data_IF_009018894594
#
_entry.id   IF_009018894594
#
_cell.length_a   1.000
_cell.length_b   1.000
_cell.length_c   1.000
_cell.angle_alpha   90.00
_cell.angle_beta   90.00
_cell.angle_gamma   90.00
#
_symmetry.space_group_name_H-M   'P 1'
#
loop_
_entity.id
_entity.type
_entity.pdbx_description
1 polymer ?
#
# COMPACT_ATOMS: atom_id res chain seq x y z
N UNK A 1 13.78 -30.20 -42.27
CA UNK A 1 13.69 -31.73 -42.29
C UNK A 1 14.93 -32.39 -42.13
N UNK A 2 15.46 -33.29 -42.00
CA UNK A 2 16.76 -34.18 -42.24
C UNK A 2 16.63 -34.94 -43.06
N UNK A 3 18.05 -35.22 -43.27
CA UNK A 3 18.08 -36.35 -44.81
C UNK A 3 17.41 -37.47 -44.63
N UNK A 4 16.62 -38.11 -45.56
CA UNK A 4 15.98 -39.54 -45.82
C UNK A 4 17.25 -40.63 -44.88
N UNK A 5 17.20 -41.67 -43.88
CA UNK A 5 17.82 -42.49 -43.45
C UNK A 5 17.12 -43.56 -43.97
N UNK A 6 16.80 -43.84 -45.21
CA UNK A 6 16.56 -44.67 -45.55
C UNK A 6 17.27 -45.59 -47.27
N UNK A 7 17.91 -46.60 -46.89
CA UNK A 7 18.25 -46.80 -47.68
C UNK A 7 17.45 -48.45 -48.51
N UNK A 8 17.30 -48.06 -50.08
CA UNK A 8 17.13 -49.60 -51.01
C UNK A 8 16.75 -50.85 -50.14
N UNK A 9 17.60 -51.67 -49.92
CA UNK A 9 17.81 -52.54 -49.09
C UNK A 9 17.74 -53.23 -47.53
N UNK A 10 17.15 -51.85 -47.15
CA UNK A 10 17.24 -51.76 -45.38
C UNK A 10 16.25 -51.60 -44.85
N UNK A 11 15.36 -50.42 -45.73
CA UNK A 11 14.13 -50.13 -45.61
C UNK A 11 13.10 -51.38 -46.29
N UNK A 12 11.93 -52.32 -45.11
CA UNK A 12 10.78 -53.04 -45.67
C UNK A 12 10.06 -52.34 -46.07
N UNK A 13 9.45 -50.58 -45.71
CA UNK A 13 8.49 -50.14 -46.30
C UNK A 13 8.89 -49.51 -47.07
N UNK A 14 9.84 -49.29 -48.15
CA UNK A 14 10.20 -48.67 -49.01
C UNK A 14 10.22 -47.68 -49.25
N UNK A 15 10.61 -46.61 -47.62
CA UNK A 15 10.56 -45.36 -47.43
C UNK A 15 11.68 -44.71 -48.19
N UNK A 16 12.40 -45.29 -49.08
CA UNK A 16 13.33 -44.69 -50.08
C UNK A 16 12.29 -43.79 -51.63
N UNK A 17 11.61 -44.33 -52.08
CA UNK A 17 10.53 -44.06 -53.11
C UNK A 17 9.94 -43.09 -53.06
N UNK A 18 9.85 -42.38 -51.37
CA UNK A 18 9.16 -41.11 -51.09
C UNK A 18 9.91 -39.78 -51.92
N UNK A 19 9.90 -39.07 -52.53
CA UNK A 19 9.92 -38.03 -53.17
C UNK A 19 10.40 -36.60 -52.44
N UNK A 20 11.49 -36.26 -52.35
CA UNK A 20 11.97 -35.23 -51.11
C UNK A 20 11.41 -33.86 -51.52
N UNK A 21 10.71 -33.77 -52.68
CA UNK A 21 9.83 -32.85 -52.69
C UNK A 21 8.47 -32.70 -51.61
N UNK A 22 8.00 -33.85 -51.59
CA UNK A 22 6.87 -34.27 -50.70
C UNK A 22 7.50 -34.69 -49.41
N UNK A 23 8.71 -34.44 -49.09
CA UNK A 23 8.75 -35.05 -47.42
C UNK A 23 9.18 -33.87 -46.97
N UNK A 24 9.50 -32.31 -48.18
CA UNK A 24 9.36 -30.88 -47.69
C UNK A 24 8.15 -30.58 -47.56
N UNK A 25 6.82 -30.99 -48.67
CA UNK A 25 5.70 -30.31 -48.01
C UNK A 25 5.52 -30.73 -47.01
N UNK A 26 5.86 -32.19 -46.86
CA UNK A 26 4.80 -32.61 -45.57
C UNK A 26 5.21 -32.07 -44.24
N UNK A 27 6.69 -31.92 -44.17
CA UNK A 27 7.31 -30.97 -42.98
C UNK A 27 7.27 -29.50 -43.34
N UNK A 28 6.68 -28.54 -44.26
CA UNK A 28 6.42 -27.29 -44.19
C UNK A 28 4.85 -27.30 -43.57
N UNK A 29 3.80 -28.27 -43.87
CA UNK A 29 2.38 -28.65 -43.48
C UNK A 29 2.77 -28.65 -41.80
N UNK A 30 3.64 -29.57 -41.69
CA UNK A 30 3.26 -29.91 -40.13
C UNK A 30 3.97 -28.74 -39.07
N UNK A 31 4.85 -27.93 -39.52
CA UNK A 31 5.31 -27.01 -38.67
C UNK A 31 4.65 -25.44 -39.04
N UNK A 32 3.78 -25.21 -39.79
CA UNK A 32 2.79 -24.64 -39.96
C UNK A 32 1.56 -24.79 -39.06
N UNK A 33 1.36 -25.78 -38.36
CA UNK A 33 0.22 -26.15 -37.94
C UNK A 33 0.73 -25.80 -36.06
N UNK A 34 -0.70 -25.57 -35.18
CA UNK A 34 -0.27 -25.00 -34.07
C UNK A 34 0.42 -26.38 -33.03
N UNK A 35 1.21 -26.14 -32.10
CA UNK A 35 1.52 -26.78 -31.43
C UNK A 35 0.71 -28.06 -30.59
N UNK A 36 -0.67 -27.50 -30.69
CA UNK A 36 -1.57 -28.71 -30.24
C UNK A 36 -2.07 -29.79 -31.78
N UNK A 37 -2.51 -28.98 -32.67
CA UNK A 37 -2.84 -29.78 -33.78
C UNK A 37 -0.97 -30.80 -34.44
N UNK A 38 -0.79 -29.82 -34.11
CA UNK A 38 1.26 -30.91 -34.83
C UNK A 38 0.49 -32.07 -33.69
N UNK A 39 0.75 -32.31 -32.44
CA UNK A 39 0.59 -33.47 -31.72
C UNK A 39 -0.80 -34.24 -32.40
N UNK A 40 -2.12 -33.75 -32.80
CA UNK A 40 -3.15 -34.33 -33.10
C UNK A 40 -3.04 -34.86 -34.57
N UNK A 41 -2.20 -34.35 -35.34
CA UNK A 41 -1.19 -34.87 -36.70
C UNK A 41 -0.58 -36.10 -36.49
N UNK A 42 0.37 -36.24 -35.47
CA UNK A 42 0.95 -37.24 -34.92
C UNK A 42 0.20 -38.25 -34.30
N UNK A 43 -1.09 -38.20 -33.85
CA UNK A 43 -1.99 -38.92 -33.35
C UNK A 43 -2.65 -39.94 -34.29
N UNK A 44 -3.42 -38.93 -35.38
CA UNK A 44 -3.95 -39.18 -36.50
C UNK A 44 -2.97 -39.91 -37.66
N UNK A 45 -1.90 -40.19 -37.55
CA UNK A 45 -0.58 -40.60 -38.64
C UNK A 45 0.11 -41.93 -37.85
N UNK A 46 -0.43 -42.42 -36.72
CA UNK A 46 0.21 -43.19 -36.17
C UNK A 46 -0.98 -43.99 -35.51
N UNK A 47 -1.07 -45.77 -35.65
CA UNK A 47 -1.82 -46.61 -35.72
C UNK A 47 -1.30 -47.46 -34.58
N UNK A 48 -1.75 -47.41 -33.40
CA UNK A 48 -1.70 -48.08 -32.25
C UNK A 48 -2.15 -49.55 -32.23
N UNK A 49 -1.43 -50.67 -32.62
CA UNK A 49 -1.61 -52.30 -32.48
C UNK A 49 -1.27 -53.04 -31.52
N UNK A 50 -2.12 -53.64 -30.79
CA UNK A 50 -1.49 -54.71 -29.52
C UNK A 50 -0.78 -56.01 -30.07
N UNK A 51 0.13 -56.00 -29.48
CA UNK A 51 1.32 -56.96 -29.98
C UNK A 51 0.07 -58.83 -30.03
N UNK A 52 0.40 -59.21 -31.80
CA UNK A 52 -0.47 -60.55 -31.89
C UNK A 52 0.21 -61.81 -31.89
N UNK A 53 1.87 -61.65 -31.64
CA UNK A 53 2.10 -62.83 -31.26
C UNK A 53 3.50 -62.69 -30.16
N UNK A 54 3.63 -63.08 -29.16
CA UNK A 54 4.16 -63.17 -28.07
C UNK A 54 5.13 -64.45 -28.41
N UNK A 55 6.81 -63.63 -28.32
CA UNK A 55 8.06 -64.64 -28.41
C UNK A 55 8.53 -65.35 -27.59
N UNK A 56 8.40 -64.17 -26.10
CA UNK A 56 8.72 -64.81 -24.71
C UNK A 56 8.81 -66.23 -24.01
N UNK A 57 9.59 -67.37 -23.95
CA UNK A 57 8.99 -68.28 -22.90
C UNK A 57 7.78 -67.82 -21.82
N UNK A 58 6.79 -68.40 -21.66
CA UNK A 58 5.81 -68.91 -20.59
C UNK A 58 6.59 -68.26 -19.39
N UNK A 59 5.99 -67.36 -18.27
CA UNK A 59 6.25 -66.34 -17.44
C UNK A 59 7.43 -65.03 -17.26
N UNK A 60 7.23 -64.75 -18.48
CA UNK A 60 8.06 -63.28 -18.29
C UNK A 60 7.37 -61.91 -19.51
N UNK A 61 6.23 -61.54 -18.78
CA UNK A 61 5.80 -60.22 -19.26
C UNK A 61 6.65 -59.63 -20.40
N UNK A 62 6.00 -59.14 -21.40
CA UNK A 62 6.92 -58.74 -22.29
C UNK A 62 6.54 -57.20 -22.23
N UNK A 63 7.79 -56.47 -22.02
CA UNK A 63 7.67 -55.21 -21.65
C UNK A 63 7.23 -54.33 -22.87
N UNK A 64 7.22 -54.85 -23.97
CA UNK A 64 6.65 -54.46 -25.56
C UNK A 64 4.86 -54.83 -25.30
N UNK A 65 4.10 -54.46 -24.98
CA UNK A 65 2.17 -54.33 -25.11
C UNK A 65 1.73 -53.95 -26.59
N UNK A 66 2.59 -53.01 -26.74
CA UNK A 66 1.86 -52.21 -28.15
C UNK A 66 3.16 -52.26 -29.08
N UNK A 67 2.60 -52.35 -30.32
CA UNK A 67 2.75 -51.96 -31.36
C UNK A 67 2.83 -50.62 -32.43
N UNK A 68 3.57 -49.99 -32.42
CA UNK A 68 2.85 -48.56 -33.28
C UNK A 68 3.43 -48.61 -34.73
N UNK A 69 2.39 -47.97 -35.53
CA UNK A 69 2.85 -48.06 -37.02
C UNK A 69 2.24 -47.03 -37.27
N UNK A 70 3.61 -46.31 -38.26
CA UNK A 70 3.58 -44.99 -38.78
C UNK A 70 3.09 -45.19 -40.20
N UNK A 71 2.31 -43.53 -40.75
CA UNK A 71 1.69 -43.30 -42.18
C UNK A 71 2.02 -41.94 -42.30
N UNK A 72 2.16 -41.71 -43.87
CA UNK A 72 2.26 -40.51 -44.43
C UNK A 72 1.07 -40.33 -45.48
N UNK A 73 0.05 -39.26 -45.53
CA UNK A 73 -0.38 -39.12 -46.89
C UNK A 73 0.61 -38.86 -47.86
N UNK A 74 -0.10 -39.64 -49.13
CA UNK A 74 0.53 -40.04 -50.29
C UNK A 74 -0.76 -39.73 -51.50
N UNK A 75 -0.61 -38.57 -52.03
CA UNK A 75 -2.66 -38.68 -52.61
C UNK A 75 -3.65 -39.41 -52.01
N UNK A 76 -4.14 -40.30 -52.52
CA UNK A 76 -5.23 -40.63 -51.69
C UNK A 76 -5.47 -41.67 -50.77
N UNK A 77 -4.22 -42.24 -50.14
CA UNK A 77 -3.80 -42.92 -49.56
C UNK A 77 -2.81 -42.93 -48.40
N UNK A 78 -3.38 -43.49 -46.99
CA UNK A 78 -1.85 -44.17 -46.06
C UNK A 78 -0.91 -44.76 -46.54
N UNK A 79 0.09 -44.25 -46.90
CA UNK A 79 1.39 -44.83 -46.95
C UNK A 79 2.07 -45.30 -45.44
N UNK A 80 2.22 -47.15 -45.29
CA UNK A 80 3.49 -46.65 -43.80
C UNK A 80 4.56 -46.94 -44.62
N UNK A 81 5.48 -45.99 -43.49
CA UNK A 81 6.28 -45.27 -43.29
C UNK A 81 7.32 -45.69 -42.04
N UNK A 82 8.80 -46.05 -42.50
CA UNK A 82 9.64 -47.03 -41.11
C UNK A 82 9.47 -45.36 -39.86
N UNK A 83 9.84 -45.77 -38.61
CA UNK A 83 10.22 -44.46 -37.57
C UNK A 83 10.60 -43.67 -37.73
N UNK A 84 12.20 -44.35 -38.40
CA UNK A 84 13.45 -43.54 -38.55
C UNK A 84 12.88 -42.05 -39.55
N UNK A 85 12.21 -42.97 -40.65
CA UNK A 85 11.89 -41.91 -41.51
C UNK A 85 10.87 -40.90 -41.44
N UNK A 86 10.28 -41.07 -40.67
CA UNK A 86 8.82 -40.19 -39.82
C UNK A 86 9.45 -39.70 -39.01
N UNK A 87 10.54 -39.48 -38.05
CA UNK A 87 10.97 -38.49 -37.25
C UNK A 87 12.13 -37.74 -37.92
N UNK A 88 13.04 -38.32 -38.65
CA UNK A 88 13.82 -37.53 -39.94
C UNK A 88 13.21 -36.29 -40.71
N UNK A 89 12.06 -37.25 -41.34
CA UNK A 89 10.72 -36.13 -42.46
C UNK A 89 10.57 -35.31 -41.57
N UNK A 90 9.63 -35.26 -39.92
CA UNK A 90 9.12 -34.27 -39.17
C UNK A 90 10.04 -33.32 -38.86
N UNK A 91 11.30 -33.56 -38.31
CA UNK A 91 12.18 -33.33 -37.84
C UNK A 91 12.16 -33.30 -36.06
N UNK A 92 11.52 -33.86 -35.68
CA UNK A 92 11.13 -33.78 -34.16
C UNK A 92 12.06 -35.13 -33.64
N UNK A 93 11.76 -35.29 -32.10
CA UNK A 93 12.81 -36.02 -31.45
C UNK A 93 11.56 -37.60 -31.01
N UNK A 94 12.24 -38.72 -31.02
CA UNK A 94 11.36 -39.85 -30.57
C UNK A 94 10.70 -40.01 -28.95
N UNK A 95 11.39 -39.08 -28.50
CA UNK A 95 11.02 -38.84 -26.88
C UNK A 95 9.34 -38.04 -26.68
N UNK A 96 10.06 -37.40 -28.14
CA UNK A 96 8.27 -36.39 -28.14
C UNK A 96 7.13 -37.39 -28.73
N UNK A 97 7.77 -37.71 -29.62
CA UNK A 97 6.58 -38.80 -30.26
C UNK A 97 5.85 -39.87 -29.02
N UNK A 98 6.51 -40.38 -28.89
CA UNK A 98 6.15 -41.52 -27.73
C UNK A 98 5.35 -40.58 -26.61
N UNK A 99 5.75 -39.57 -25.96
CA UNK A 99 5.37 -38.97 -25.24
C UNK A 99 3.94 -38.98 -25.53
N UNK A 100 3.38 -37.89 -26.98
CA UNK A 100 2.10 -37.45 -27.77
C UNK A 100 1.37 -38.83 -27.53
N UNK A 101 1.87 -39.81 -28.15
CA UNK A 101 1.56 -41.10 -28.33
C UNK A 101 0.75 -41.72 -27.43
N UNK A 102 1.82 -41.88 -26.17
CA UNK A 102 1.41 -42.56 -24.86
C UNK A 102 0.30 -41.84 -23.88
N UNK A 103 0.03 -40.62 -24.19
CA UNK A 103 -0.69 -39.12 -23.77
C UNK A 103 -2.17 -39.73 -24.03
N UNK A 104 -2.26 -39.78 -25.51
CA UNK A 104 -3.10 -40.10 -26.50
C UNK A 104 -4.44 -40.68 -26.33
N UNK A 105 -5.81 -39.90 -25.62
CA UNK A 105 -6.75 -40.91 -25.57
C UNK A 105 -7.76 -40.58 -26.79
N UNK A 106 -8.16 -41.88 -26.77
CA UNK A 106 -9.31 -41.41 -27.84
C UNK A 106 -9.23 -41.10 -29.50
N UNK A 107 -7.84 -41.24 -29.90
CA UNK A 107 -7.74 -40.63 -31.23
C UNK A 107 -7.66 -39.29 -31.09
N UNK A 108 -7.41 -37.97 -30.25
CA UNK A 108 -6.96 -37.06 -29.79
C UNK A 108 -5.58 -36.67 -28.67
N UNK A 109 -4.95 -35.58 -28.85
CA UNK A 109 -3.98 -35.59 -27.96
C UNK A 109 -4.51 -35.01 -26.87
N UNK A 110 -3.55 -35.13 -25.66
CA UNK A 110 -3.58 -34.52 -24.47
C UNK A 110 -4.04 -33.07 -24.53
N UNK A 111 -4.40 -32.26 -23.56
CA UNK A 111 -3.75 -31.00 -24.23
C UNK A 111 -2.62 -30.49 -23.01
N UNK A 112 -2.28 -29.31 -23.40
CA UNK A 112 -1.31 -28.59 -22.37
C UNK A 112 -1.76 -28.24 -21.42
N UNK A 113 -1.34 -28.75 -19.77
CA UNK A 113 -1.42 -28.02 -18.75
C UNK A 113 -0.78 -27.29 -18.10
N UNK A 114 0.16 -26.84 -18.45
CA UNK A 114 1.38 -26.27 -17.89
C UNK A 114 1.10 -24.87 -17.66
N UNK A 115 1.10 -23.86 -16.47
CA UNK A 115 0.63 -23.00 -15.90
C UNK A 115 -0.88 -23.15 -15.59
N UNK A 116 -1.31 -24.43 -15.31
CA UNK A 116 -2.98 -24.67 -15.08
C UNK A 116 -3.23 -24.86 -13.72
N UNK A 117 -2.26 -25.47 -12.87
CA UNK A 117 -1.99 -26.13 -11.47
C UNK A 117 -2.31 -24.96 -10.73
N UNK A 118 -3.07 -24.94 -9.57
CA UNK A 118 -2.92 -23.81 -8.51
C UNK A 118 -1.74 -24.34 -7.64
N UNK A 119 -1.64 -23.08 -6.91
CA UNK A 119 0.22 -23.45 -6.09
C UNK A 119 -0.40 -23.85 -5.01
N UNK A 120 0.06 -25.00 -4.58
CA UNK A 120 -0.01 -25.84 -3.19
C UNK A 120 0.10 -24.64 -1.96
N UNK A 121 0.63 -23.73 -2.02
CA UNK A 121 0.84 -22.28 -0.91
C UNK A 121 -0.38 -21.65 -1.30
N UNK A 122 -1.24 -21.88 -1.66
CA UNK A 122 -2.50 -20.78 -2.03
C UNK A 122 -3.19 -21.11 -0.61
N UNK A 123 -3.54 -19.92 0.22
CA UNK A 123 -4.34 -19.82 0.99
C UNK A 123 -5.91 -20.24 0.74
N UNK A 124 -6.63 -21.29 1.53
CA UNK A 124 -8.16 -21.68 0.91
C UNK A 124 -9.13 -20.55 1.16
N UNK A 125 -9.86 -20.67 -0.28
CA UNK A 125 -11.06 -19.59 0.08
C UNK A 125 -11.84 -19.14 0.83
N UNK A 126 -12.16 -20.59 1.60
CA UNK A 126 -12.99 -20.37 3.23
C UNK A 126 -12.12 -19.78 4.42
N UNK A 127 -10.94 -19.86 4.02
CA UNK A 127 -10.00 -19.04 5.53
C UNK A 127 -9.77 -17.47 5.33
N UNK A 128 -9.91 -16.82 4.08
CA UNK A 128 -9.63 -15.87 3.21
C UNK A 128 -11.34 -14.90 3.54
N UNK A 129 -12.39 -15.59 3.34
CA UNK A 129 -13.70 -15.18 3.89
C UNK A 129 -13.96 -15.45 5.27
N UNK A 130 -13.48 -16.13 5.89
CA UNK A 130 -13.79 -15.90 7.38
C UNK A 130 -12.44 -14.66 8.03
N UNK A 131 -11.51 -14.53 7.25
CA UNK A 131 -11.13 -12.91 7.29
C UNK A 131 -11.94 -11.93 7.27
N UNK A 132 -12.28 -11.57 6.12
CA UNK A 132 -13.41 -10.56 5.50
C UNK A 132 -14.16 -10.47 6.26
N UNK A 133 -15.66 -11.66 7.00
CA UNK A 133 -16.29 -11.38 7.71
C UNK A 133 -16.14 -11.13 9.18
N UNK A 134 -14.71 -11.36 9.61
CA UNK A 134 -13.85 -11.00 10.61
C UNK A 134 -13.96 -9.73 10.85
N UNK A 135 -13.27 -8.84 9.81
CA UNK A 135 -13.06 -7.56 9.34
C UNK A 135 -14.65 -6.54 9.27
N UNK A 136 -15.52 -6.97 8.40
CA UNK A 136 -16.74 -6.32 8.69
C UNK A 136 -17.87 -6.12 10.36
N UNK A 137 -17.70 -7.48 10.86
CA UNK A 137 -18.17 -7.26 12.23
C UNK A 137 -17.74 -6.46 12.96
N UNK A 138 -16.11 -5.60 12.87
CA UNK A 138 -15.57 -4.61 13.38
C UNK A 138 -16.45 -3.27 12.98
N UNK A 139 -16.59 -2.88 15.17
CA UNK A 139 -17.80 -1.59 15.03
C UNK A 139 -16.64 -0.43 14.64
N UNK A 140 -16.24 -0.52 13.03
CA UNK A 140 -15.66 0.61 12.39
C UNK A 140 -16.81 1.72 12.40
N UNK A 141 -16.38 3.14 12.77
CA UNK A 141 -16.97 4.42 12.70
C UNK A 141 -16.33 5.17 11.39
N UNK A 142 -17.16 5.74 11.01
CA UNK A 142 -17.23 6.71 9.63
C UNK A 142 -16.59 8.39 10.95
N UNK A 143 -15.34 8.74 10.18
CA UNK A 143 -14.76 10.18 10.68
C UNK A 143 -15.89 11.33 10.86
N UNK A 144 -16.55 11.60 11.84
CA UNK A 144 -17.42 12.66 12.10
C UNK A 144 -16.92 14.01 12.05
N UNK A 145 -15.62 14.37 11.54
CA UNK A 145 -15.43 15.13 11.18
C UNK A 145 -14.61 15.42 9.27
N UNK A 146 -14.26 14.36 8.89
CA UNK A 146 -13.95 14.42 7.30
C UNK A 146 -14.94 13.68 6.51
N UNK A 147 -16.49 13.76 6.81
CA UNK A 147 -17.44 13.24 5.87
C UNK A 147 -17.22 13.99 4.43
N UNK A 148 -16.76 15.94 4.59
CA UNK A 148 -16.83 16.14 3.28
C UNK A 148 -15.49 15.93 2.08
N UNK A 149 -14.45 14.92 2.85
CA UNK A 149 -13.34 14.70 2.06
C UNK A 149 -12.61 13.55 2.03
N UNK A 150 -12.98 12.48 2.78
CA UNK A 150 -12.70 11.37 2.85
C UNK A 150 -13.91 10.16 3.05
N UNK A 151 -14.37 9.00 2.50
CA UNK A 151 -15.14 7.77 3.09
C UNK A 151 -14.48 6.83 4.15
N UNK A 152 -13.35 7.26 4.83
CA UNK A 152 -12.56 6.37 5.79
C UNK A 152 -13.19 5.85 7.15
N UNK A 153 -13.26 4.91 7.42
CA UNK A 153 -13.29 4.53 8.62
C UNK A 153 -12.69 4.10 9.78
N UNK A 154 -13.11 4.43 10.47
CA UNK A 154 -12.04 3.95 12.15
C UNK A 154 -12.49 2.83 12.99
N UNK A 155 -11.56 2.26 13.36
CA UNK A 155 -11.65 1.63 14.68
C UNK A 155 -11.36 1.80 16.06
N UNK A 156 -12.14 1.50 16.76
CA UNK A 156 -12.02 2.03 17.97
C UNK A 156 -10.50 1.76 18.52
N UNK A 157 -10.04 2.72 19.73
CA UNK A 157 -8.99 2.82 20.23
C UNK A 157 -8.40 1.57 21.33
N UNK A 158 -9.70 0.94 21.33
CA UNK A 158 -8.89 -0.45 22.27
C UNK A 158 -8.21 -1.24 21.03
N UNK A 159 -8.37 -1.55 19.99
CA UNK A 159 -7.78 -2.65 18.75
C UNK A 159 -5.99 -1.88 18.82
N UNK A 160 -5.74 -0.49 19.05
CA UNK A 160 -4.81 -0.22 19.45
C UNK A 160 -3.49 -0.08 17.85
N UNK A 161 -3.73 -1.67 17.11
CA UNK A 161 -2.56 -1.64 16.14
C UNK A 161 -2.97 -2.72 15.28
N UNK A 162 -2.58 -2.91 14.09
CA UNK A 162 -2.49 -4.35 13.47
C UNK A 162 -2.33 -5.32 14.05
N UNK A 163 -1.53 -5.23 14.84
CA UNK A 163 -0.80 -6.84 15.25
C UNK A 163 -1.75 -6.95 16.53
N UNK A 164 -2.05 -6.02 17.18
CA UNK A 164 -2.89 -6.36 18.81
C UNK A 164 -4.73 -6.83 17.77
N UNK A 165 -4.53 -6.35 16.49
CA UNK A 165 -5.77 -6.86 16.10
C UNK A 165 -5.81 -8.79 15.72
N UNK A 166 -4.30 -8.70 15.01
CA UNK A 166 -4.28 -9.59 14.55
C UNK A 166 -4.78 -11.19 15.80
N UNK A 167 -3.44 -10.36 16.88
CA UNK A 167 -3.78 -11.25 17.98
C UNK A 167 -5.09 -11.73 18.65
N UNK A 168 -6.16 -10.83 18.58
CA UNK A 168 -7.72 -10.94 19.04
C UNK A 168 -8.21 -11.97 18.15
N UNK A 169 -7.98 -11.91 16.77
CA UNK A 169 -8.74 -12.60 15.46
C UNK A 169 -8.01 -14.10 15.83
N UNK A 170 -6.83 -14.27 16.50
CA UNK A 170 -6.16 -15.30 16.18
C UNK A 170 -6.76 -15.85 17.74
N UNK A 171 -6.64 -15.31 18.64
CA UNK A 171 -7.07 -15.61 20.02
C UNK A 171 -9.10 -15.86 19.80
N UNK A 172 -9.65 -15.42 19.42
CA UNK A 172 -11.21 -16.01 18.93
C UNK A 172 -11.13 -16.81 17.61
N UNK A 173 -10.25 -17.24 17.10
CA UNK A 173 -10.75 -18.47 16.13
C UNK A 173 -9.81 -19.74 16.61
N UNK A 174 -8.88 -19.22 17.87
CA UNK A 174 -8.28 -20.84 19.05
C UNK A 174 -9.24 -20.91 19.81
N UNK A 175 -10.26 -20.25 20.49
CA UNK A 175 -11.01 -20.55 20.79
C UNK A 175 -12.11 -21.18 20.80
N UNK A 176 -12.56 -20.99 19.64
CA UNK A 176 -13.64 -21.61 18.44
C UNK A 176 -13.70 -22.62 17.73
N UNK A 177 -11.76 -23.33 18.37
CA UNK A 177 -11.40 -24.26 17.55
C UNK A 177 -11.50 -24.18 15.88
N UNK A 178 -11.43 -23.24 15.61
CA UNK A 178 -11.59 -22.59 13.83
C UNK A 178 -9.95 -22.26 13.59
N UNK A 179 -9.93 -22.68 11.91
CA UNK A 179 -8.61 -22.54 11.41
C UNK A 179 -8.54 -21.08 11.53
N UNK A 180 -7.41 -21.04 10.98
CA UNK A 180 -6.78 -18.88 11.45
C UNK A 180 -5.76 -18.69 10.10
N UNK A 181 -5.56 -17.40 9.48
CA UNK A 181 -4.68 -17.10 8.43
C UNK A 181 -3.65 -16.81 9.75
N UNK A 182 -2.18 -16.63 8.69
CA UNK A 182 -0.86 -16.12 9.23
C UNK A 182 -1.07 -14.66 9.47
N UNK A 183 -0.64 -13.85 10.07
CA UNK A 183 -0.22 -12.61 10.44
C UNK A 183 -0.25 -11.45 8.97
N UNK A 184 0.98 -11.95 7.73
CA UNK A 184 0.69 -11.70 6.49
C UNK A 184 -0.16 -11.53 6.04
N UNK A 185 -1.00 -12.47 5.64
CA UNK A 185 -1.83 -12.64 4.91
C UNK A 185 -3.55 -11.44 5.61
N UNK A 186 -3.63 -11.62 6.68
CA UNK A 186 -4.65 -10.74 7.36
C UNK A 186 -4.48 -9.50 7.18
N UNK A 187 -3.07 -8.98 7.37
CA UNK A 187 -2.62 -7.67 7.04
C UNK A 187 -2.87 -6.88 5.73
N UNK A 188 -2.15 -8.37 4.71
CA UNK A 188 -2.95 -7.33 3.27
C UNK A 188 -4.27 -7.41 3.18
N UNK A 189 -4.63 -8.51 3.61
CA UNK A 189 -6.19 -8.19 3.33
C UNK A 189 -6.63 -7.12 4.00
N UNK A 190 -6.18 -6.81 4.96
CA UNK A 190 -6.96 -5.61 5.81
C UNK A 190 -6.81 -4.46 4.84
N UNK A 191 -5.51 -4.31 4.76
CA UNK A 191 -4.73 -3.05 3.99
C UNK A 191 -5.11 -2.53 2.58
N UNK A 192 -5.68 -3.68 1.45
CA UNK A 192 -5.72 -3.76 0.12
C UNK A 192 -7.11 -3.87 0.48
N UNK A 193 -8.27 -4.28 1.09
CA UNK A 193 -9.55 -4.57 0.47
C UNK A 193 -10.58 -4.05 1.72
N UNK A 194 -9.85 -3.19 2.35
CA UNK A 194 -10.50 -2.37 3.28
C UNK A 194 -10.34 -1.04 3.85
N UNK A 195 -10.94 -0.01 4.15
CA UNK A 195 -10.63 1.54 3.75
C UNK A 195 -10.77 1.92 5.19
N UNK A 196 -10.02 0.94 6.22
CA UNK A 196 -10.13 1.05 7.67
C UNK A 196 -8.85 1.21 8.22
N UNK A 197 -8.88 2.48 9.32
CA UNK A 197 -7.77 2.35 9.86
C UNK A 197 -7.86 2.83 11.65
N UNK A 198 -7.01 2.76 12.29
CA UNK A 198 -7.01 2.82 14.10
C UNK A 198 -7.14 4.17 13.76
N UNK A 199 -8.46 4.66 15.28
CA UNK A 199 -8.45 5.81 15.39
C UNK A 199 -7.37 6.39 16.22
N UNK A 200 -6.88 7.34 15.64
CA UNK A 200 -5.56 8.10 16.41
C UNK A 200 -6.24 9.16 17.34
N UNK A 201 -5.89 9.31 18.72
CA UNK A 201 -6.62 10.54 19.54
C UNK A 201 -6.07 11.42 18.56
N UNK A 202 -7.21 12.36 18.74
CA UNK A 202 -6.61 13.65 18.31
C UNK A 202 -6.28 14.36 19.79
N UNK A 203 -4.90 15.05 19.50
CA UNK A 203 -4.46 15.70 20.51
C UNK A 203 -5.71 16.96 20.81
N UNK A 204 -5.85 17.76 21.69
CA UNK A 204 -6.56 18.62 21.95
C UNK A 204 -8.21 18.80 21.28
N UNK A 205 -9.29 17.79 22.23
CA UNK A 205 -10.72 17.93 22.36
C UNK A 205 -11.18 18.70 22.91
N UNK A 206 -11.49 20.11 22.26
CA UNK A 206 -12.08 20.76 23.01
C UNK A 206 -13.71 20.15 24.46
N UNK A 207 -12.70 20.73 25.41
CA UNK A 207 -13.46 20.22 26.72
C UNK A 207 -15.05 20.42 27.02
N UNK A 208 -15.43 21.13 26.72
CA UNK A 208 -16.30 22.15 25.98
C UNK A 208 -17.28 21.17 25.55
N UNK A 209 -17.25 21.12 24.15
CA UNK A 209 -17.75 19.42 23.66
C UNK A 209 -17.68 18.64 24.08
N UNK A 210 -16.69 18.22 24.66
CA UNK A 210 -16.89 16.69 25.60
C UNK A 210 -17.82 16.88 26.63
N UNK A 211 -18.06 17.93 27.30
CA UNK A 211 -18.78 18.06 28.29
C UNK A 211 -20.20 18.14 27.64
N UNK A 212 -20.49 18.61 26.49
CA UNK A 212 -21.46 19.05 25.56
C UNK A 212 -22.44 17.61 25.59
N UNK A 213 -21.44 16.82 24.69
CA UNK A 213 -21.49 15.60 23.80
C UNK A 213 -21.85 14.30 25.02
N UNK A 214 -21.47 14.62 26.50
CA UNK A 214 -21.66 13.69 27.61
C UNK A 214 -23.11 14.22 28.12
N UNK A 215 -23.89 15.14 28.21
CA UNK A 215 -24.50 15.95 28.84
C UNK A 215 -25.98 16.43 27.92
N UNK A 216 -26.37 15.76 26.96
CA UNK A 216 -27.46 15.93 25.94
C UNK A 216 -28.99 16.87 26.77
N UNK A 217 -28.59 17.60 26.03
CA UNK A 217 -29.86 18.94 26.83
C UNK A 217 -30.00 19.74 27.90
N UNK A 218 -28.67 19.43 28.40
CA UNK A 218 -28.63 20.75 29.64
C UNK A 218 -27.67 21.70 29.34
N UNK A 219 -27.30 21.96 27.95
CA UNK A 219 -26.18 23.18 27.91
C UNK A 219 -26.82 23.69 26.50
N UNK A 220 -27.82 23.68 25.44
CA UNK A 220 -27.71 23.75 24.39
C UNK A 220 -27.77 25.18 23.76
N UNK A 221 -27.60 26.09 24.98
CA UNK A 221 -27.65 27.43 24.68
C UNK A 221 -26.23 28.03 24.77
N UNK A 222 -25.48 27.14 25.69
CA UNK A 222 -24.19 27.08 25.59
C UNK A 222 -23.05 26.66 24.56
N UNK A 223 -23.94 25.52 24.21
CA UNK A 223 -23.23 24.69 22.96
C UNK A 223 -23.81 25.77 21.88
N UNK A 224 -24.64 25.89 21.15
CA UNK A 224 -24.61 26.92 20.21
C UNK A 224 -24.19 28.11 20.53
N UNK A 225 -23.57 28.80 21.60
CA UNK A 225 -22.84 29.90 21.86
C UNK A 225 -21.48 29.69 21.15
N UNK A 226 -20.93 28.38 21.83
CA UNK A 226 -20.00 27.75 21.78
C UNK A 226 -19.47 27.47 19.91
N UNK A 227 -20.36 27.08 19.38
CA UNK A 227 -19.91 26.54 18.00
C UNK A 227 -20.15 27.91 17.17
N UNK A 228 -21.11 29.34 17.40
CA UNK A 228 -20.91 30.25 16.98
C UNK A 228 -19.66 30.78 16.82
N UNK A 229 -19.36 30.93 18.61
CA UNK A 229 -18.00 31.76 18.79
C UNK A 229 -16.68 30.64 17.78
N UNK A 230 -16.92 28.70 17.52
CA UNK A 230 -16.23 28.65 16.95
C UNK A 230 -16.19 29.13 15.52
N UNK A 231 -17.10 29.14 14.72
CA UNK A 231 -17.40 29.57 13.35
C UNK A 231 -16.41 31.51 13.09
N UNK A 232 -17.31 32.09 13.98
CA UNK A 232 -16.71 33.35 14.19
C UNK A 232 -14.93 33.18 13.74
N UNK A 233 -14.16 32.92 14.84
CA UNK A 233 -12.87 32.38 15.36
C UNK A 233 -11.96 32.26 14.23
N UNK A 234 -12.77 30.98 13.52
CA UNK A 234 -12.00 30.27 12.59
C UNK A 234 -11.99 31.58 10.91
N UNK A 235 -13.68 31.98 10.80
CA UNK A 235 -13.36 33.02 9.90
C UNK A 235 -12.87 33.81 9.94
N UNK A 236 -12.99 34.69 11.00
CA UNK A 236 -11.64 35.99 11.26
C UNK A 236 -9.90 35.47 10.98
N UNK A 237 -9.79 34.13 11.45
CA UNK A 237 -8.50 33.70 11.20
C UNK A 237 -7.96 33.70 9.92
N UNK A 238 -9.09 33.04 9.07
CA UNK A 238 -9.08 32.96 7.66
C UNK A 238 -8.89 34.21 6.95
N UNK A 239 -9.62 35.00 7.22
CA UNK A 239 -9.28 36.17 6.29
C UNK A 239 -8.25 37.30 7.35
N UNK A 240 -7.76 37.27 8.65
CA UNK A 240 -6.30 37.83 8.56
C UNK A 240 -5.15 37.21 8.43
N UNK A 241 -5.45 35.76 7.57
CA UNK A 241 -3.99 34.81 6.76
C UNK A 241 -4.40 35.75 5.70
N UNK A 242 -4.86 35.92 4.77
CA UNK A 242 -5.00 36.51 3.85
C UNK A 242 -5.31 37.88 2.95
N UNK A 243 -5.19 38.86 4.47
CA UNK A 243 -4.95 40.26 4.55
C UNK A 243 -3.54 40.61 3.40
N UNK A 244 -2.74 40.20 3.91
CA UNK A 244 -1.37 40.58 3.41
C UNK A 244 -1.27 40.34 1.58
N UNK A 245 -2.25 39.66 1.13
CA UNK A 245 -2.71 39.24 0.09
C UNK A 245 -2.97 41.16 -0.95
N UNK A 246 -3.61 41.78 0.11
CA UNK A 246 -4.41 42.93 -0.45
C UNK A 246 -3.39 44.41 0.03
N UNK A 247 -2.84 44.38 1.18
CA UNK A 247 -2.49 45.09 1.85
C UNK A 247 -0.84 44.14 2.52
N UNK A 248 0.38 44.56 1.83
CA UNK A 248 1.69 44.70 2.07
C UNK A 248 2.52 45.09 3.29
N UNK A 249 1.51 46.07 3.89
CA UNK A 249 1.81 46.07 5.35
C UNK A 249 1.01 45.86 6.54
N UNK A 250 0.29 44.52 6.40
CA UNK A 250 -0.13 43.50 7.26
C UNK A 250 0.90 42.24 7.28
N UNK A 251 1.37 41.59 8.13
CA UNK A 251 1.67 40.57 8.60
C UNK A 251 1.23 39.81 9.55
N UNK A 252 0.51 38.46 9.02
CA UNK A 252 -0.04 37.65 9.66
C UNK A 252 0.64 36.33 10.45
N UNK A 253 0.73 36.28 11.51
CA UNK A 253 2.02 34.92 11.99
C UNK A 253 1.01 34.35 13.29
N UNK A 254 1.26 33.14 12.79
CA UNK A 254 0.80 31.90 13.98
C UNK A 254 2.30 31.32 14.66
N UNK A 255 2.02 31.24 15.74
CA UNK A 255 3.14 30.92 17.06
C UNK A 255 2.95 29.84 17.89
N UNK A 256 3.35 28.95 18.20
CA UNK A 256 3.35 27.52 19.31
C UNK A 256 4.86 27.34 19.63
N UNK A 257 4.35 26.40 20.66
CA UNK A 257 5.69 25.91 21.30
C UNK A 257 5.40 24.67 21.14
N UNK A 258 6.72 23.90 20.48
CA UNK A 258 6.56 22.47 19.99
C UNK A 258 6.65 21.57 21.41
N UNK A 259 6.32 20.62 21.24
CA UNK A 259 6.36 19.62 22.46
C UNK A 259 7.43 19.20 22.77
N UNK A 260 8.07 19.42 24.30
CA UNK A 260 9.23 19.18 25.01
C UNK A 260 10.21 17.85 23.89
N UNK A 261 11.47 18.48 23.07
CA UNK A 261 12.32 17.45 22.18
C UNK A 261 13.04 16.81 23.41
N UNK A 262 13.10 15.78 23.62
CA UNK A 262 14.32 15.23 24.20
C UNK A 262 15.67 15.03 23.60
N UNK A 263 16.75 15.13 24.21
CA UNK A 263 18.44 14.63 23.23
C UNK A 263 18.85 14.13 24.32
N UNK A 264 20.16 13.15 24.00
CA UNK A 264 19.75 13.01 22.44
C UNK A 264 18.54 11.67 21.86
N UNK A 265 18.42 12.27 20.73
CA UNK A 265 17.12 11.10 20.17
C UNK A 265 17.46 9.98 19.23
N UNK A 266 17.33 8.57 18.90
CA UNK A 266 17.66 7.44 18.22
C UNK A 266 16.96 6.34 18.53
N UNK A 267 17.64 5.18 17.90
CA UNK A 267 16.72 4.22 17.88
C UNK A 267 17.24 3.38 18.81
N UNK A 268 18.86 3.76 19.58
CA UNK A 268 19.57 2.71 20.08
C UNK A 268 18.81 2.20 21.62
N UNK A 269 19.35 0.97 22.08
CA UNK A 269 19.07 0.61 23.16
C UNK A 269 19.57 1.35 24.36
N UNK A 270 20.93 1.56 24.21
CA UNK A 270 21.64 2.67 24.93
C UNK A 270 20.81 3.83 25.11
N UNK A 271 20.22 4.49 24.11
CA UNK A 271 19.62 5.63 24.74
C UNK A 271 18.11 5.57 25.50
N UNK A 272 18.32 4.62 25.77
CA UNK A 272 16.68 4.35 26.92
C UNK A 272 17.31 4.66 27.90
N UNK A 273 18.59 3.93 28.43
CA UNK A 273 19.19 4.61 29.48
C UNK A 273 19.62 5.67 30.10
N UNK A 274 20.48 6.58 28.65
CA UNK A 274 20.97 7.88 29.23
C UNK A 274 19.79 9.18 29.41
N UNK A 275 20.03 9.74 30.57
CA UNK A 275 19.24 10.82 30.89
C UNK A 275 19.07 12.01 29.31
N UNK A 276 17.77 11.97 29.20
CA UNK A 276 17.72 13.18 27.89
C UNK A 276 17.76 14.52 28.54
N UNK A 277 17.97 15.41 27.99
CA UNK A 277 18.39 16.44 28.38
C UNK A 277 16.85 17.32 27.34
N UNK A 278 16.06 17.81 27.85
CA UNK A 278 15.36 18.65 27.37
C UNK A 278 15.37 19.86 27.07
N UNK A 279 15.31 19.53 25.55
CA UNK A 279 15.20 21.10 24.45
C UNK A 279 13.63 21.88 23.81
N UNK A 280 13.54 22.96 23.61
CA UNK A 280 12.72 23.43 23.78
C UNK A 280 12.69 24.51 22.36
N UNK A 281 11.48 24.39 21.81
CA UNK A 281 11.42 25.05 20.12
C UNK A 281 10.44 25.58 20.56
N UNK A 282 10.64 27.15 20.15
CA UNK A 282 9.31 28.48 19.43
C UNK A 282 9.15 28.31 18.34
N UNK A 283 8.38 28.72 17.50
CA UNK A 283 8.66 28.10 16.29
C UNK A 283 7.21 29.18 15.86
N UNK A 284 7.56 29.80 14.90
CA UNK A 284 6.71 31.14 14.35
C UNK A 284 6.49 30.82 12.86
N UNK A 285 5.18 31.01 12.65
CA UNK A 285 4.99 30.88 10.71
C UNK A 285 3.93 32.03 10.58
N UNK A 286 4.81 32.40 9.29
CA UNK A 286 3.90 33.71 8.63
C UNK A 286 2.95 33.19 7.52
N UNK A 287 2.24 33.14 7.53
CA UNK A 287 0.84 33.56 6.35
C UNK A 287 1.10 34.14 5.35
N UNK A 288 1.02 33.28 4.02
CA UNK A 288 1.50 34.01 2.95
C UNK A 288 2.90 33.85 2.02
N UNK A 289 3.79 34.40 3.32
CA UNK A 289 4.98 34.64 2.96
C UNK A 289 5.50 33.28 3.15
N UNK A 290 4.91 32.26 3.53
CA UNK A 290 5.59 31.12 3.86
C UNK A 290 7.15 31.21 4.90
N UNK A 291 7.40 31.98 5.50
CA UNK A 291 8.46 31.92 6.52
C UNK A 291 8.14 31.31 7.62
N UNK A 292 9.05 30.43 8.01
CA UNK A 292 9.20 29.40 9.25
C UNK A 292 10.14 29.59 9.94
N UNK A 293 10.03 30.19 11.06
CA UNK A 293 11.46 30.56 12.82
C UNK A 293 11.47 29.65 13.67
N UNK A 294 12.39 28.79 13.60
CA UNK A 294 12.46 27.82 14.68
C UNK A 294 13.50 28.40 15.80
N UNK A 295 12.77 28.97 17.32
CA UNK A 295 13.73 29.40 18.13
C UNK A 295 13.80 28.29 18.73
N UNK A 296 15.29 27.85 19.08
CA UNK A 296 15.56 26.75 20.07
C UNK A 296 16.61 26.87 20.87
N UNK A 297 16.05 26.12 22.36
CA UNK A 297 16.61 25.93 23.70
C UNK A 297 17.24 25.58 24.32
N UNK A 298 17.82 24.93 25.10
CA UNK A 298 18.05 23.76 26.31
C UNK A 298 17.44 24.30 28.05
N UNK A 299 17.16 23.10 28.66
CA UNK A 299 17.16 23.53 30.26
C UNK A 299 17.83 23.86 30.71
N UNK A 300 19.03 23.82 30.41
CA UNK A 300 20.23 24.48 30.49
C UNK A 300 20.45 26.06 30.41
N UNK A 301 19.78 26.30 29.22
CA UNK A 301 19.67 27.84 28.49
C UNK A 301 18.36 28.88 29.88
N UNK A 302 17.60 27.67 29.56
CA UNK A 302 16.06 28.57 30.43
C UNK A 302 15.18 27.30 30.45
N UNK A 303 14.21 27.74 31.15
CA UNK A 303 12.93 27.03 31.09
C UNK A 303 11.94 27.68 30.11
N UNK A 304 11.06 27.39 30.29
CA UNK A 304 9.52 27.16 28.97
C UNK A 304 7.97 28.08 29.24
N UNK A 305 8.77 28.98 30.54
CA UNK A 305 7.78 30.19 31.03
C UNK A 305 7.13 30.83 30.18
N UNK A 306 6.67 31.80 30.68
CA UNK A 306 6.08 33.50 29.90
C UNK A 306 7.44 34.03 29.60
N UNK A 307 8.43 34.14 31.01
CA UNK A 307 9.81 34.56 30.78
C UNK A 307 10.57 34.90 29.16
N UNK A 308 10.53 33.27 29.16
CA UNK A 308 11.28 32.64 27.63
C UNK A 308 10.66 33.10 26.82
N UNK A 309 9.53 32.73 26.41
CA UNK A 309 8.49 33.28 25.45
C UNK A 309 8.64 34.72 25.08
N UNK A 310 8.31 35.67 25.77
CA UNK A 310 8.55 37.00 25.95
C UNK A 310 10.14 37.59 25.08
N UNK A 311 11.07 36.92 25.21
CA UNK A 311 12.25 36.94 24.92
C UNK A 311 12.82 36.49 23.62
N UNK A 312 11.76 35.60 23.31
CA UNK A 312 11.66 35.25 21.62
C UNK A 312 11.21 35.95 21.36
N UNK A 313 9.93 35.96 21.46
CA UNK A 313 8.67 37.19 21.04
C UNK A 313 9.30 38.27 20.79
N UNK A 314 9.87 38.67 22.03
CA UNK A 314 11.01 40.34 21.30
C UNK A 314 11.69 40.20 20.29
N UNK A 315 12.93 39.30 20.27
CA UNK A 315 13.79 38.76 19.14
C UNK A 315 12.84 38.97 17.99
N UNK A 316 11.50 38.11 17.81
CA UNK A 316 11.11 38.39 16.47
C UNK A 316 10.44 39.15 16.21
N UNK A 317 9.64 40.02 17.02
CA UNK A 317 9.18 41.00 17.09
C UNK A 317 10.08 42.43 16.09
N UNK A 318 11.05 42.87 16.85
CA UNK A 318 12.24 43.01 16.27
C UNK A 318 12.67 42.68 14.70
N UNK A 319 12.82 41.56 14.55
CA UNK A 319 12.67 41.08 13.13
C UNK A 319 12.01 41.18 12.21
N UNK A 320 11.15 41.60 12.64
CA UNK A 320 9.82 41.88 11.47
C UNK A 320 9.65 43.43 11.54
N UNK A 321 10.16 43.91 12.68
CA UNK A 321 10.19 45.97 12.28
C UNK A 321 11.35 46.15 11.40
N UNK A 322 12.61 45.69 11.48
CA UNK A 322 13.59 45.68 10.53
C UNK A 322 13.61 45.49 9.58
N UNK A 323 12.13 45.04 8.72
CA UNK A 323 11.63 44.43 7.28
C UNK A 323 10.98 45.82 6.83
N UNK A 324 10.90 46.95 7.29
CA UNK A 324 10.39 48.22 7.17
C UNK A 324 9.05 48.15 6.55
N UNK A 325 8.62 47.25 5.84
CA UNK A 325 7.49 47.02 4.70
C UNK A 325 6.11 46.96 5.86
N UNK A 326 6.00 46.41 6.96
CA UNK A 326 5.45 45.65 8.07
C UNK A 326 5.10 46.60 8.88
N UNK A 327 3.71 47.19 8.98
CA UNK A 327 3.18 48.27 9.76
C UNK A 327 2.19 47.58 10.92
N UNK A 328 1.54 46.45 10.22
CA UNK A 328 0.37 45.87 11.36
C UNK A 328 0.90 44.38 11.57
N UNK A 329 1.02 44.35 13.17
CA UNK A 329 1.07 42.69 13.15
C UNK A 329 0.03 42.23 13.55
N UNK A 330 0.19 40.96 13.24
CA UNK A 330 -1.21 39.96 14.01
C UNK A 330 -0.72 38.91 14.50
N UNK A 331 -0.21 38.78 15.22
CA UNK A 331 0.01 37.14 16.63
C UNK A 331 -1.66 36.35 16.69
N UNK A 332 -0.95 35.25 16.04
CA UNK A 332 -1.89 33.88 16.67
C UNK A 332 -1.32 32.81 17.54
N UNK A 333 -1.57 32.64 18.75
CA UNK A 333 -1.26 31.45 19.38
C UNK A 333 -2.13 30.89 20.66
N UNK A 334 -1.94 30.14 21.17
CA UNK A 334 -2.80 28.94 22.21
C UNK A 334 -3.04 30.06 23.09
N UNK A 335 -4.03 30.02 24.09
CA UNK A 335 -4.99 30.43 25.13
C UNK A 335 -3.75 29.48 26.56
N UNK A 336 -2.46 29.25 25.92
CA UNK A 336 -1.94 29.17 27.70
C UNK A 336 -1.93 29.55 28.68
N UNK A 337 -2.57 29.57 29.95
CA UNK A 337 -1.59 30.66 30.90
C UNK A 337 -0.70 30.99 31.32
N UNK A 338 -0.03 29.70 31.43
CA UNK A 338 1.55 29.62 31.73
C UNK A 338 2.66 29.81 30.97
N UNK A 339 2.26 30.85 29.97
CA UNK A 339 3.11 31.01 28.50
C UNK A 339 2.89 32.03 27.80
N UNK A 340 1.59 31.95 26.98
CA UNK A 340 0.95 32.95 25.97
C UNK A 340 -0.33 33.51 26.57
N UNK A 341 -1.15 33.64 27.20
CA UNK A 341 -2.11 34.14 27.53
C UNK A 341 -1.72 34.66 29.43
N UNK A 342 -0.70 35.67 29.36
CA UNK A 342 -0.80 35.88 30.91
C UNK A 342 0.03 37.44 30.64
N UNK A 343 -0.15 38.27 31.74
CA UNK A 343 0.04 39.71 32.14
C UNK A 343 1.54 40.20 31.49
N UNK A 344 2.42 39.01 31.41
CA UNK A 344 3.80 38.93 31.19
C UNK A 344 3.97 39.41 29.78
N UNK A 345 3.28 38.28 28.86
CA UNK A 345 3.45 38.97 27.42
C UNK A 345 2.84 40.09 26.92
N UNK A 346 1.74 40.46 27.59
CA UNK A 346 1.02 41.70 27.26
C UNK A 346 1.65 42.93 27.53
N UNK A 347 2.77 42.65 28.62
CA UNK A 347 3.45 43.63 29.10
C UNK A 347 4.63 43.74 27.83
N UNK A 348 5.23 42.55 27.75
CA UNK A 348 6.36 41.92 26.76
C UNK A 348 5.95 42.70 25.44
N UNK A 349 5.09 42.72 25.14
CA UNK A 349 4.09 43.37 23.61
C UNK A 349 4.25 44.81 23.74
N UNK A 350 3.77 45.43 24.45
CA UNK A 350 3.54 46.73 24.80
C UNK A 350 4.69 47.31 25.01
N UNK A 351 5.87 47.21 25.54
CA UNK A 351 7.24 47.50 25.64
C UNK A 351 7.96 47.21 24.26
N UNK A 352 7.65 46.21 23.56
CA UNK A 352 8.12 45.73 22.18
C UNK A 352 7.74 47.21 21.32
N UNK A 353 6.80 47.26 20.95
CA UNK A 353 5.64 48.09 20.43
C UNK A 353 6.42 49.68 20.50
N UNK A 354 6.65 50.06 22.11
CA UNK A 354 7.55 51.41 21.63
C UNK A 354 8.83 51.28 21.53
N UNK A 355 8.86 50.38 21.29
CA UNK A 355 10.78 50.33 20.67
C UNK A 355 10.81 49.96 19.20
N UNK A 356 9.46 49.70 18.63
CA UNK A 356 9.42 49.41 17.19
C UNK A 356 9.75 50.81 16.32
N UNK A 357 9.96 51.25 15.10
CA UNK A 357 10.31 52.23 14.83
C UNK A 357 8.83 52.24 13.42
N UNK A 358 9.08 50.95 13.20
CA UNK A 358 7.96 50.63 11.19
C UNK A 358 6.60 50.08 11.30
N UNK A 359 6.88 49.11 12.69
CA UNK A 359 5.53 48.41 13.41
C UNK A 359 4.01 49.63 14.42
N UNK A 360 3.33 49.72 13.75
CA UNK A 360 2.30 50.46 14.22
C UNK A 360 1.28 50.09 15.33
N UNK A 361 0.79 48.99 14.70
CA UNK A 361 0.13 48.30 15.36
C UNK A 361 0.73 46.42 15.53
N UNK A 362 0.48 46.47 16.95
CA UNK A 362 0.66 44.78 16.94
C UNK A 362 -0.96 44.14 17.42
N UNK A 363 -1.39 43.09 17.12
CA UNK A 363 -2.33 42.53 17.60
C UNK A 363 -2.26 41.22 18.06
N UNK A 364 -2.45 41.04 18.89
CA UNK A 364 -2.12 39.22 20.23
C UNK A 364 -3.42 38.76 19.82
N UNK A 365 -3.64 37.91 19.33
CA UNK A 365 -4.76 36.45 19.26
C UNK A 365 -4.93 35.59 19.54
N UNK A 366 -5.95 34.98 20.36
CA UNK A 366 -5.92 33.72 21.25
C UNK A 366 -6.82 33.05 20.41
N UNK A 367 -6.53 31.71 20.03
CA UNK A 367 -7.61 30.50 19.51
C UNK A 367 -8.50 30.08 20.28
N UNK A 368 -9.72 29.85 20.04
CA UNK A 368 -10.81 29.04 21.09
C UNK A 368 -9.97 27.56 21.33
N UNK A 369 -9.82 27.10 22.55
CA UNK A 369 -9.00 25.61 22.64
C UNK A 369 -9.61 24.43 22.60
N UNK A 370 -8.55 23.57 21.85
CA UNK A 370 -9.44 22.36 21.29
C UNK A 370 -10.31 22.92 19.98
N UNK A 371 -10.03 23.88 19.52
CA UNK A 371 -10.50 24.04 17.98
C UNK A 371 -9.39 24.63 16.87
N UNK A 372 -8.54 24.85 17.80
CA UNK A 372 -7.07 25.17 16.80
C UNK A 372 -6.22 24.26 16.02
N UNK A 373 -6.50 24.51 15.00
CA UNK A 373 -5.76 24.05 14.05
C UNK A 373 -4.68 25.77 13.58
N UNK A 374 -3.31 25.12 13.31
CA UNK A 374 -2.10 26.52 13.47
C UNK A 374 -1.21 25.87 12.61
N UNK A 375 -1.01 26.88 11.33
CA UNK A 375 -0.43 26.60 10.40
C UNK A 375 1.41 26.31 10.79
N UNK A 376 1.42 27.27 12.04
CA UNK A 376 2.85 26.62 12.43
C UNK A 376 2.67 24.92 13.11
N UNK A 377 1.69 24.12 13.06
CA UNK A 377 1.69 22.92 13.58
C UNK A 377 2.48 22.01 12.57
N UNK A 378 2.59 22.90 11.21
CA UNK A 378 3.11 22.12 9.89
C UNK A 378 4.63 21.88 10.11
N UNK A 379 5.17 23.16 10.90
CA UNK A 379 6.45 23.07 11.52
C UNK A 379 7.03 22.34 12.29
N UNK A 380 6.49 21.34 13.41
CA UNK A 380 6.01 20.39 14.45
C UNK A 380 6.53 19.06 14.07
#
# INVERSE_FOLDING_TARGET
MKENPCKPETCPNKCHDILEERRKGIFDHYWSLSVERQRDWIVSHTKREKVKRKRTKDNIESRRKFTHSYFINEGEGQRPVCLGFFIKTLDIRQRFLHLVISTAEEGSSNPDKRGRAVPANKTPPNLMQSVRDYIQELPAVPSHYCRKYSKKCYLPQEFKNLSNLYKIYKQKNMNEGKSYVGEKVFRNTFLTEFNISFHIPRKDKCIKCIKYENSPGEYQEEKEKHLTDKVETYTRFQTHQYLRKNDNGVLCTTFDLQKVLHTPYGESMLLYYSRKIATYNLTFYESVTRNGFCFLWNEVEGKRGANEVCTILAKYIQMVDERESIKHLLLYCDSCPGQNRNKTVLTCIHKCLHKCKNIATIQINYLLPGHTFMPVDSMH
#
